data_IF_142126906206
#
_entry.id   IF_142126906206
#
_cell.length_a   1.000
_cell.length_b   1.000
_cell.length_c   1.000
_cell.angle_alpha   90.00
_cell.angle_beta   90.00
_cell.angle_gamma   90.00
#
_symmetry.space_group_name_H-M   'P 1'
#
loop_
_entity.id
_entity.type
_entity.pdbx_description
1 polymer ?
#
# COMPACT_ATOMS: atom_id res chain seq x y z
N UNK A 1 25.33 -21.57 -12.14
CA UNK A 1 24.30 -21.31 -11.57
C UNK A 1 23.39 -21.82 -12.44
N UNK A 2 21.94 -22.51 -11.88
CA UNK A 2 20.87 -23.24 -12.75
C UNK A 2 20.02 -21.81 -12.79
N UNK A 3 19.11 -21.92 -14.16
CA UNK A 3 18.56 -21.09 -14.11
C UNK A 3 17.31 -21.62 -12.92
N UNK A 4 16.74 -20.85 -12.02
CA UNK A 4 15.10 -20.62 -11.45
C UNK A 4 14.08 -21.43 -12.40
N UNK A 5 13.54 -22.29 -12.35
CA UNK A 5 11.92 -22.46 -13.02
C UNK A 5 11.21 -21.56 -13.09
N UNK A 6 10.98 -21.03 -13.72
CA UNK A 6 9.82 -20.18 -14.18
C UNK A 6 8.76 -20.73 -14.32
N UNK A 7 8.34 -21.87 -13.66
CA UNK A 7 6.47 -22.92 -13.51
C UNK A 7 6.50 -22.72 -12.52
N UNK A 8 5.60 -22.15 -11.92
CA UNK A 8 4.24 -22.03 -10.73
C UNK A 8 4.58 -21.03 -9.64
N UNK A 9 5.50 -19.64 -9.97
CA UNK A 9 4.71 -18.50 -9.40
C UNK A 9 3.79 -17.45 -9.40
N UNK A 10 2.51 -17.27 -8.91
CA UNK A 10 1.51 -16.63 -9.03
C UNK A 10 2.03 -15.46 -8.64
N UNK A 11 2.81 -14.23 -9.41
CA UNK A 11 3.49 -13.65 -8.95
C UNK A 11 3.27 -13.21 -7.47
N UNK A 12 3.74 -12.15 -6.82
CA UNK A 12 3.78 -11.30 -5.43
C UNK A 12 3.09 -9.94 -5.39
N UNK A 13 2.31 -9.46 -5.03
CA UNK A 13 1.73 -7.72 -4.56
C UNK A 13 2.71 -7.35 -3.36
N UNK A 14 3.79 -6.54 -3.04
CA UNK A 14 3.68 -5.82 -2.07
C UNK A 14 3.22 -4.47 -2.05
N UNK A 15 1.93 -4.40 -0.85
CA UNK A 15 1.62 -3.05 -0.65
C UNK A 15 2.01 -2.39 -0.03
N UNK A 16 2.58 -1.25 0.26
CA UNK A 16 3.04 -0.26 1.07
C UNK A 16 1.81 0.35 1.88
N UNK A 17 1.46 0.14 3.16
CA UNK A 17 0.57 0.80 3.66
C UNK A 17 0.92 1.82 5.17
N UNK A 18 0.36 2.60 5.60
CA UNK A 18 0.33 3.43 6.85
C UNK A 18 -0.14 4.78 6.89
N UNK A 19 -0.12 5.47 7.68
CA UNK A 19 -0.39 6.80 8.15
C UNK A 19 0.07 7.68 6.85
N UNK A 20 -0.14 9.49 6.82
CA UNK A 20 0.22 9.94 6.40
C UNK A 20 2.02 10.51 6.66
N UNK A 21 2.54 10.94 5.98
CA UNK A 21 3.97 11.76 6.24
C UNK A 21 4.93 10.02 7.04
N UNK A 22 4.23 8.89 7.00
CA UNK A 22 5.10 7.70 6.93
C UNK A 22 6.34 6.92 6.14
N UNK A 23 6.23 7.77 5.09
CA UNK A 23 6.90 7.24 4.40
C UNK A 23 7.12 6.08 3.43
N UNK A 24 5.87 5.84 2.98
CA UNK A 24 5.39 5.05 2.14
C UNK A 24 5.98 5.00 0.50
N UNK A 25 6.03 6.09 0.11
CA UNK A 25 6.41 6.16 -1.28
C UNK A 25 8.28 6.30 -1.34
N UNK A 26 8.60 6.63 -0.72
CA UNK A 26 9.60 6.87 -0.37
C UNK A 26 10.29 5.40 -0.12
N UNK A 27 9.89 4.35 0.20
CA UNK A 27 9.90 2.77 0.98
C UNK A 27 10.05 1.98 -0.61
N UNK A 28 8.54 2.33 -1.44
CA UNK A 28 8.01 1.31 -2.78
C UNK A 28 9.10 1.81 -3.39
N UNK A 29 9.92 2.77 -3.39
CA UNK A 29 10.59 3.57 -4.84
C UNK A 29 12.11 2.79 -4.41
N UNK A 30 12.39 2.82 -2.81
CA UNK A 30 13.72 2.18 -2.85
C UNK A 30 13.87 0.51 -2.71
N UNK A 31 12.45 0.06 -2.71
CA UNK A 31 12.58 -1.31 -2.86
C UNK A 31 12.30 -1.65 -4.44
N UNK A 32 11.63 -1.38 -5.32
CA UNK A 32 11.24 -1.28 -6.96
C UNK A 32 12.96 -1.39 -7.44
N UNK A 33 13.65 0.13 -6.89
CA UNK A 33 14.75 0.06 -7.48
C UNK A 33 15.54 -1.44 -6.85
N UNK A 34 15.86 -1.49 -5.46
CA UNK A 34 16.44 -2.92 -5.00
C UNK A 34 16.34 -4.19 -5.52
N UNK A 35 14.92 -4.66 -6.19
CA UNK A 35 14.80 -5.67 -6.93
C UNK A 35 14.11 -5.77 -8.26
N UNK A 36 14.66 -4.24 -8.86
CA UNK A 36 14.47 -4.32 -10.20
C UNK A 36 13.04 -4.46 -10.44
N UNK A 37 11.99 -4.45 -9.68
CA UNK A 37 10.74 -4.59 -9.85
C UNK A 37 9.92 -2.96 -10.03
N UNK A 38 9.09 -3.10 -10.81
CA UNK A 38 8.11 -1.68 -11.07
C UNK A 38 7.15 -1.52 -9.67
N UNK A 39 7.25 -0.30 -9.58
CA UNK A 39 6.48 -0.18 -8.64
C UNK A 39 4.84 0.94 -9.28
N UNK A 40 4.06 0.79 -8.28
CA UNK A 40 2.67 1.50 -8.72
C UNK A 40 2.48 2.82 -7.78
N UNK A 41 2.81 3.87 -8.31
CA UNK A 41 2.67 5.04 -7.53
C UNK A 41 0.66 5.17 -7.04
N UNK A 42 0.78 6.07 -5.64
CA UNK A 42 -0.01 6.43 -5.60
C UNK A 42 -1.57 7.33 -6.31
N UNK A 43 -2.28 6.83 -6.84
CA UNK A 43 -3.04 7.56 -7.34
C UNK A 43 -4.43 8.98 -7.26
N UNK A 44 -4.22 8.52 -6.06
CA UNK A 44 -4.79 9.91 -5.88
C UNK A 44 -4.28 11.27 -5.71
N UNK A 45 -3.02 11.05 -6.12
CA UNK A 45 -2.16 12.29 -6.25
C UNK A 45 -2.28 12.99 -7.36
N UNK A 46 -2.48 12.22 -8.76
CA UNK A 46 -2.56 12.61 -9.73
C UNK A 46 -3.98 13.18 -10.15
N UNK A 47 -5.29 12.13 -9.11
CA UNK A 47 -6.31 12.45 -9.42
C UNK A 47 -6.49 14.05 -8.57
N UNK A 48 -6.58 14.10 -7.83
CA UNK A 48 -6.75 15.29 -7.10
C UNK A 48 -5.53 16.48 -7.32
N UNK A 49 -5.14 16.25 -8.02
CA UNK A 49 -4.24 17.23 -8.82
C UNK A 49 -4.67 18.65 -8.99
N UNK A 50 -4.65 19.83 -8.21
CA UNK A 50 -4.98 21.20 -8.69
C UNK A 50 -6.78 20.99 -8.35
N UNK A 51 -7.36 20.09 -7.61
CA UNK A 51 -8.42 20.33 -6.89
C UNK A 51 -8.32 20.89 -5.42
N UNK A 52 -9.50 21.58 -4.93
CA UNK A 52 -9.24 22.19 -3.38
C UNK A 52 -10.22 21.39 -2.86
N UNK A 53 -11.08 20.55 -3.38
CA UNK A 53 -12.28 19.81 -2.50
C UNK A 53 -12.65 18.81 -3.17
N UNK A 54 -12.75 17.47 -2.49
CA UNK A 54 -13.23 16.35 -2.85
C UNK A 54 -14.57 15.89 -1.99
N UNK A 55 -15.32 14.66 -2.36
CA UNK A 55 -16.39 14.03 -2.02
C UNK A 55 -16.16 12.25 -2.03
N UNK A 56 -16.93 11.76 -1.58
CA UNK A 56 -17.11 10.46 -1.43
C UNK A 56 -16.78 9.64 -2.92
N UNK A 57 -17.73 10.07 -3.43
CA UNK A 57 -17.37 9.60 -4.93
C UNK A 57 -15.85 9.87 -5.66
N UNK A 58 -15.10 10.77 -5.74
CA UNK A 58 -13.85 11.16 -5.80
C UNK A 58 -13.11 9.41 -5.04
N UNK A 59 -13.04 9.63 -3.79
CA UNK A 59 -12.53 8.37 -3.08
C UNK A 59 -12.88 6.98 -3.44
N UNK A 60 -13.92 6.59 -3.75
CA UNK A 60 -14.39 5.55 -4.57
C UNK A 60 -13.65 5.71 -5.92
N UNK A 61 -13.61 6.43 -7.07
CA UNK A 61 -13.35 6.75 -8.05
C UNK A 61 -11.38 6.62 -7.90
N UNK A 62 -10.46 7.18 -6.88
CA UNK A 62 -9.60 6.74 -6.40
C UNK A 62 -9.32 5.57 -6.26
N UNK A 63 -9.95 4.95 -5.86
CA UNK A 63 -10.06 3.51 -5.21
C UNK A 63 -10.05 2.63 -6.65
N UNK A 64 -10.95 2.82 -7.04
CA UNK A 64 -11.03 2.20 -8.62
C UNK A 64 -9.88 2.17 -9.47
N UNK A 65 -9.16 3.86 -9.60
CA UNK A 65 -8.08 3.93 -10.37
C UNK A 65 -7.15 3.38 -10.08
N UNK A 66 -6.80 3.34 -8.50
CA UNK A 66 -5.35 2.89 -7.92
C UNK A 66 -5.54 0.87 -8.36
N UNK A 67 -6.54 0.29 -8.20
CA UNK A 67 -6.69 -1.10 -9.09
C UNK A 67 -6.60 -1.09 -10.28
N UNK A 68 -6.82 -0.52 -11.11
CA UNK A 68 -6.81 -0.81 -12.58
C UNK A 68 -5.20 -0.38 -12.71
N UNK A 69 -4.62 0.74 -12.01
CA UNK A 69 -3.02 0.73 -12.31
C UNK A 69 -2.40 -0.44 -11.84
N UNK A 70 -3.04 -0.79 -10.40
CA UNK A 70 -2.11 -1.64 -10.32
C UNK A 70 -2.21 -3.33 -10.70
N UNK A 71 -3.67 -3.79 -11.19
CA UNK A 71 -3.51 -4.35 -12.66
C UNK A 71 -2.97 -4.50 -13.36
N UNK A 72 -2.95 -3.46 -14.34
CA UNK A 72 -2.30 -3.31 -15.34
C UNK A 72 -0.91 -3.81 -15.63
N UNK A 73 -0.01 -3.01 -14.47
CA UNK A 73 1.60 -3.66 -14.06
C UNK A 73 1.72 -4.84 -13.16
N UNK A 74 0.48 -5.26 -12.37
CA UNK A 74 0.84 -7.10 -12.26
C UNK A 74 0.54 -7.71 -12.94
N UNK A 75 0.05 -7.54 -13.95
CA UNK A 75 -0.05 -8.80 -14.90
C UNK A 75 1.02 -8.92 -15.97
N UNK A 76 1.89 -8.48 -16.03
CA UNK A 76 3.44 -8.71 -16.84
C UNK A 76 4.33 -8.70 -16.11
N UNK A 77 4.38 -8.66 -14.78
CA UNK A 77 5.26 -8.63 -13.54
C UNK A 77 5.21 -9.77 -12.78
N UNK A 78 6.22 -10.46 -12.29
CA UNK A 78 6.26 -11.52 -11.14
C UNK A 78 6.22 -10.63 -9.78
N UNK A 79 7.04 -9.70 -9.56
CA UNK A 79 7.30 -8.35 -8.47
C UNK A 79 6.58 -7.25 -8.73
N UNK A 80 5.53 -6.36 -7.69
CA UNK A 80 5.13 -5.49 -7.51
C UNK A 80 4.78 -5.27 -6.38
N UNK A 81 5.75 -3.21 -6.70
CA UNK A 81 5.14 -2.85 -4.96
C UNK A 81 4.34 -1.98 -5.78
N UNK A 82 3.35 -1.38 -4.56
CA UNK A 82 2.03 -0.46 -4.37
C UNK A 82 2.25 0.42 -3.41
N UNK A 83 2.35 1.46 -3.84
CA UNK A 83 2.23 2.74 -2.96
C UNK A 83 0.87 3.29 -2.96
N UNK A 84 0.51 2.94 -1.25
CA UNK A 84 -1.21 3.23 -1.25
C UNK A 84 -1.90 2.10 -1.87
N UNK A 85 -2.94 1.09 -1.31
CA UNK A 85 -4.18 0.73 -2.03
C UNK A 85 -5.20 0.68 -1.02
N UNK A 86 -5.95 -0.43 -1.31
CA UNK A 86 -7.23 0.14 -0.88
C UNK A 86 -7.29 -0.05 0.43
N UNK A 87 -6.34 -0.42 1.33
CA UNK A 87 -6.47 -0.75 2.77
C UNK A 87 -6.45 0.52 3.43
N UNK A 88 -5.57 1.85 2.88
CA UNK A 88 -4.97 3.00 3.08
C UNK A 88 -6.78 4.14 2.89
N UNK A 89 -7.09 3.23 1.60
CA UNK A 89 -8.38 4.30 0.91
C UNK A 89 -9.27 3.96 1.94
N UNK A 90 -9.88 3.00 2.24
CA UNK A 90 -10.22 2.31 3.02
C UNK A 90 -10.46 2.79 4.02
N UNK A 91 -9.34 2.96 4.84
CA UNK A 91 -8.98 3.92 6.19
C UNK A 91 -9.15 5.33 6.52
N UNK A 92 -9.28 6.10 5.13
CA UNK A 92 -9.16 6.92 4.73
C UNK A 92 -10.87 7.56 4.51
N UNK A 93 -11.35 6.61 3.83
CA UNK A 93 -12.65 6.52 3.91
C UNK A 93 -13.45 7.07 4.81
N UNK A 94 -13.37 5.49 5.96
CA UNK A 94 -14.11 5.65 6.97
C UNK A 94 -13.43 6.63 7.95
N UNK A 95 -12.39 7.74 7.95
CA UNK A 95 -12.10 8.54 8.52
C UNK A 95 -12.85 10.00 8.32
N UNK A 96 -13.08 10.20 7.26
CA UNK A 96 -13.60 11.19 6.42
C UNK A 96 -14.95 11.42 6.42
N UNK A 97 -15.74 10.38 5.73
CA UNK A 97 -16.95 10.20 5.89
C UNK A 97 -17.88 9.19 6.54
N UNK A 98 -17.31 8.63 6.91
CA UNK A 98 -17.81 7.37 8.36
C UNK A 98 -18.66 6.35 7.67
N UNK A 99 -18.93 5.22 8.73
CA UNK A 99 -19.77 4.10 8.04
C UNK A 99 -19.10 2.98 7.12
N UNK A 100 -19.84 2.34 6.51
CA UNK A 100 -19.48 1.40 5.73
C UNK A 100 -19.68 1.50 3.59
N UNK A 101 -18.52 1.23 3.47
CA UNK A 101 -18.79 1.09 1.96
C UNK A 101 -19.33 -0.08 1.36
N UNK A 102 -20.36 -0.44 0.86
CA UNK A 102 -20.04 -2.29 0.76
C UNK A 102 -19.41 -2.73 -0.64
N UNK A 103 -19.33 -1.76 -1.52
CA UNK A 103 -18.05 -1.33 -2.51
C UNK A 103 -17.00 -1.76 -2.38
N UNK A 104 -16.59 -0.53 -1.53
CA UNK A 104 -14.98 -0.59 -0.90
C UNK A 104 -14.43 -1.80 -0.38
N UNK A 105 -15.34 -2.85 0.19
CA UNK A 105 -15.07 -3.77 1.31
C UNK A 105 -15.06 -5.04 0.62
N UNK A 106 -16.19 -4.96 -0.20
CA UNK A 106 -15.88 -6.20 -1.60
C UNK A 106 -14.65 -6.23 -2.19
N UNK A 107 -14.62 -5.05 -3.25
CA UNK A 107 -13.31 -5.10 -3.92
C UNK A 107 -12.07 -5.28 -2.87
N UNK A 108 -11.56 -4.79 -1.36
CA UNK A 108 -11.01 -5.12 -0.54
C UNK A 108 -11.17 -6.74 -0.09
N UNK A 109 -11.83 -7.19 -0.04
CA UNK A 109 -11.90 -8.84 -0.27
C UNK A 109 -11.41 -9.56 -1.12
N UNK A 110 -11.69 -9.19 -2.60
CA UNK A 110 -11.26 -9.66 -3.84
C UNK A 110 -9.87 -9.77 -3.65
N UNK A 111 -9.45 -8.19 -3.32
CA UNK A 111 -7.65 -8.51 -3.53
C UNK A 111 -7.25 -9.11 -2.72
N UNK A 112 -7.58 -9.65 -1.42
CA UNK A 112 -7.07 -10.30 -0.66
C UNK A 112 -7.05 -11.95 -0.93
N UNK A 113 -8.44 -12.45 -1.72
CA UNK A 113 -8.43 -13.82 -2.26
C UNK A 113 -8.63 -13.74 -3.70
N UNK A 114 -7.55 -12.99 -4.43
CA UNK A 114 -7.12 -13.02 -5.46
C UNK A 114 -6.38 -14.29 -5.45
N UNK A 115 -5.88 -15.02 -6.56
CA UNK A 115 -4.65 -16.06 -6.85
C UNK A 115 -3.09 -15.70 -7.11
N UNK A 116 -3.13 -13.96 -6.99
CA UNK A 116 -2.00 -13.73 -6.72
C UNK A 116 -2.06 -12.87 -5.24
N UNK A 117 -0.89 -14.00 -4.66
CA UNK A 117 -0.31 -13.06 -3.44
C UNK A 117 -0.22 -11.95 -3.19
N UNK A 118 -0.79 -11.18 -1.56
CA UNK A 118 -0.51 -9.92 -1.41
C UNK A 118 0.04 -10.09 -0.01
N UNK A 119 1.15 -9.14 0.17
CA UNK A 119 1.88 -9.31 1.48
C UNK A 119 1.67 -7.30 2.02
N UNK A 120 2.01 -7.21 3.12
CA UNK A 120 1.71 -5.59 3.24
C UNK A 120 3.45 -5.40 4.57
N UNK A 121 3.73 -4.41 4.09
CA UNK A 121 4.70 -3.24 4.60
C UNK A 121 3.95 -2.17 5.02
N UNK A 122 3.75 -2.62 6.69
CA UNK A 122 3.31 -0.94 7.19
C UNK A 122 3.77 -0.32 8.17
N UNK A 123 4.20 0.84 7.59
CA UNK A 123 4.79 1.71 8.09
C UNK A 123 4.48 2.55 9.02
N UNK A 124 5.74 2.98 10.28
CA UNK A 124 5.55 3.78 11.22
C UNK A 124 5.08 5.43 11.40
N UNK A 125 4.71 6.47 12.01
CA UNK A 125 4.75 7.48 11.57
C UNK A 125 5.94 7.97 12.90
N UNK A 126 6.85 7.65 12.63
CA UNK A 126 8.02 8.03 13.49
C UNK A 126 8.49 8.53 12.97
N UNK A 127 8.49 9.25 11.35
CA UNK A 127 9.39 10.51 10.77
C UNK A 127 8.50 11.62 11.06
N UNK A 128 9.84 12.83 10.90
CA UNK A 128 8.95 14.41 10.90
C UNK A 128 7.81 14.65 10.03
N UNK A 129 6.45 15.22 10.52
CA UNK A 129 5.98 15.93 9.45
C UNK A 129 6.47 16.73 8.29
N UNK A 130 6.13 16.61 7.34
CA UNK A 130 6.50 17.53 5.52
C UNK A 130 5.11 17.77 5.44
N UNK A 131 4.57 19.12 5.65
CA UNK A 131 3.97 19.41 4.61
C UNK A 131 3.23 19.07 3.12
N UNK A 132 2.14 18.92 2.64
CA UNK A 132 1.59 18.40 1.47
C UNK A 132 0.58 18.67 1.40
N UNK A 133 -0.13 19.18 0.00
CA UNK A 133 -1.23 19.67 -0.22
C UNK A 133 -2.98 18.68 0.12
N UNK A 134 -2.12 17.29 0.09
CA UNK A 134 -3.18 15.88 0.29
C UNK A 134 -3.03 15.32 1.65
N UNK A 135 -1.88 15.94 2.90
CA UNK A 135 -1.73 15.40 3.50
C UNK A 135 -2.88 16.59 5.06
N UNK A 136 -3.68 15.90 5.44
CA UNK A 136 -4.58 16.82 6.02
C UNK A 136 -4.85 16.28 8.01
N UNK A 137 -3.71 15.43 8.33
CA UNK A 137 -3.76 14.81 9.55
C UNK A 137 -2.37 15.37 10.17
N UNK A 138 -1.99 16.47 10.70
CA UNK A 138 -0.73 16.57 10.83
C UNK A 138 -0.42 15.81 12.20
N UNK A 139 -1.22 16.05 13.13
CA UNK A 139 -1.47 15.71 14.56
C UNK A 139 -2.11 14.04 15.07
N UNK A 140 -2.73 13.96 14.19
CA UNK A 140 -3.50 12.55 14.20
C UNK A 140 -2.68 11.18 13.75
N UNK A 141 -1.65 11.43 13.23
CA UNK A 141 -1.01 9.90 12.86
C UNK A 141 -1.35 9.00 13.19
N UNK A 142 -0.60 9.12 14.61
CA UNK A 142 -0.61 7.57 15.64
C UNK A 142 -1.77 7.22 15.51
N UNK A 143 -3.36 8.07 15.63
CA UNK A 143 -4.58 7.61 15.83
C UNK A 143 -4.69 6.94 14.49
N UNK A 144 -4.57 7.39 13.50
CA UNK A 144 -4.74 6.84 11.86
C UNK A 144 -3.68 5.44 12.20
N UNK A 145 -2.93 5.80 12.59
CA UNK A 145 -1.57 4.34 12.17
C UNK A 145 -2.44 3.48 13.27
N UNK A 146 -2.71 3.13 14.46
CA UNK A 146 -3.93 2.80 15.13
C UNK A 146 -4.67 1.78 14.59
N UNK A 147 -5.47 2.15 13.32
CA UNK A 147 -6.17 1.65 12.44
C UNK A 147 -5.78 0.42 11.72
N UNK A 148 -4.81 0.52 11.01
CA UNK A 148 -4.29 -0.66 10.40
C UNK A 148 -4.15 -1.89 10.71
N UNK A 149 -3.27 -2.38 11.93
CA UNK A 149 -3.17 -3.46 12.58
C UNK A 149 -4.93 -4.03 12.87
N UNK A 150 -5.96 -3.55 13.36
CA UNK A 150 -7.17 -4.03 13.42
C UNK A 150 -7.88 -4.69 12.10
N UNK A 151 -7.27 -3.87 10.73
CA UNK A 151 -8.15 -3.81 9.94
C UNK A 151 -7.22 -5.11 9.41
N UNK A 152 -6.31 -4.90 9.38
CA UNK A 152 -4.93 -6.40 8.59
C UNK A 152 -5.44 -7.78 9.62
N UNK A 153 -5.46 -7.51 10.48
CA UNK A 153 -5.81 -8.86 11.14
C UNK A 153 -6.91 -9.15 10.58
N UNK A 154 -7.70 -8.26 10.79
CA UNK A 154 -9.33 -8.61 10.33
C UNK A 154 -9.76 -9.46 8.93
N UNK A 155 -8.86 -8.58 8.58
CA UNK A 155 -8.71 -9.11 6.69
C UNK A 155 -7.63 -10.59 6.65
N UNK A 156 -7.30 -10.87 7.87
CA UNK A 156 -5.95 -12.25 7.68
C UNK A 156 -4.78 -11.92 6.79
N UNK A 157 -4.64 -10.57 6.55
CA UNK A 157 -3.65 -10.38 5.63
C UNK A 157 -2.63 -10.35 6.61
N UNK A 158 -1.07 -10.82 5.54
CA UNK A 158 0.27 -11.20 6.32
C UNK A 158 1.26 -9.85 6.17
N UNK A 159 1.68 -9.37 7.07
CA UNK A 159 2.18 -7.64 7.02
C UNK A 159 3.31 -7.88 8.02
N UNK A 160 4.30 -6.80 8.10
CA UNK A 160 5.72 -6.67 8.75
C UNK A 160 5.58 -4.90 8.73
N UNK A 161 5.58 -4.74 10.02
CA UNK A 161 6.05 -3.50 10.57
C UNK A 161 6.95 -3.21 10.08
N UNK A 162 7.22 -1.92 9.37
CA UNK A 162 8.82 -1.15 9.23
C UNK A 162 8.63 0.57 10.15
N UNK A 163 9.85 0.15 10.78
CA UNK A 163 10.42 1.84 11.44
C UNK A 163 11.55 2.36 11.30
N UNK A 164 11.98 2.92 12.00
CA UNK A 164 13.33 3.89 12.36
C UNK A 164 13.61 4.71 10.91
N UNK A 165 15.22 4.65 11.04
CA UNK A 165 15.67 5.18 9.60
C UNK A 165 15.35 4.84 8.72
N UNK A 166 15.61 5.34 7.12
CA UNK A 166 15.51 5.13 5.87
C UNK A 166 16.31 3.54 5.59
N UNK A 167 17.17 3.62 6.11
CA UNK A 167 18.22 2.44 5.72
C UNK A 167 17.51 1.19 6.54
N UNK A 168 17.08 1.30 8.07
CA UNK A 168 16.58 0.68 8.76
C UNK A 168 15.33 -0.04 8.43
N UNK A 169 14.62 0.28 7.54
CA UNK A 169 13.19 0.14 7.12
C UNK A 169 13.14 -0.70 6.21
N UNK A 170 14.48 0.10 4.90
CA UNK A 170 14.59 -0.93 3.87
C UNK A 170 15.33 -2.02 3.92
N UNK A 171 15.99 -2.31 4.64
CA UNK A 171 16.44 -3.54 5.72
C UNK A 171 15.83 -4.62 5.66
N UNK A 172 15.18 -3.66 6.50
CA UNK A 172 13.53 -4.68 7.39
C UNK A 172 12.76 -5.42 6.35
N UNK A 173 12.55 -4.10 5.23
CA UNK A 173 11.84 -4.46 4.17
C UNK A 173 12.26 -5.49 3.50
N UNK A 174 13.13 -5.36 2.99
CA UNK A 174 13.92 -6.23 1.72
C UNK A 174 14.17 -8.11 2.93
N UNK A 175 14.56 -8.15 3.70
CA UNK A 175 13.93 -8.90 4.94
C UNK A 175 12.85 -9.76 4.65
N UNK A 176 11.79 -8.90 4.76
CA UNK A 176 10.41 -9.26 4.62
C UNK A 176 10.07 -10.22 3.29
N UNK A 177 10.38 -9.19 2.31
CA UNK A 177 10.01 -9.51 0.57
C UNK A 177 11.05 -10.71 0.55
N UNK A 178 12.04 -10.79 0.47
CA UNK A 178 13.14 -11.83 0.62
C UNK A 178 12.22 -13.22 0.96
N UNK A 179 11.42 -13.11 2.28
CA UNK A 179 11.57 -14.34 3.00
C UNK A 179 9.59 -14.60 2.48
N UNK A 180 9.10 -14.21 1.64
CA UNK A 180 8.07 -14.02 1.21
C UNK A 180 8.16 -15.05 -0.29
N UNK A 181 9.21 -14.56 -0.85
CA UNK A 181 9.63 -14.78 -2.56
C UNK A 181 9.93 -16.41 -2.22
N UNK A 182 10.49 -17.00 -1.17
CA UNK A 182 11.10 -18.23 -0.95
C UNK A 182 10.22 -18.86 -0.52
N UNK A 183 9.09 -18.51 -0.29
CA UNK A 183 8.07 -19.87 0.12
C UNK A 183 6.83 -19.98 -1.03
#
# INVERSE_FOLDING_TARGET
MAPIDAKNCSGLTVAIVGAECSGKTTLARALAQHFAAPWVPEYARDYLHGRTSYDEDDVLAIAAGQRQTEANIADANDLVFVDTDLVVIKIWHDVRFGGHNAWLDAALHADLHADRPRRYLLTTPDIPWIADPLRENPFDRPALHARYRPLLDLLGAKYVEVSGSREQRLDRATGAVRGWLNR
#
